data_IF_463331201840
#
_entry.id   IF_463331201840
#
_cell.length_a   1.000
_cell.length_b   1.000
_cell.length_c   1.000
_cell.angle_alpha   90.00
_cell.angle_beta   90.00
_cell.angle_gamma   90.00
#
_symmetry.space_group_name_H-M   'P 1'
#
loop_
_entity.id
_entity.type
_entity.pdbx_description
1 polymer ?
#
# COMPACT_ATOMS: atom_id res chain seq x y z
N UNK A 1 -40.72 1.51 23.78
CA UNK A 1 -40.97 0.58 22.94
C UNK A 1 -40.85 0.72 21.54
N UNK A 2 -39.38 -0.01 20.69
CA UNK A 2 -39.48 0.11 19.67
C UNK A 2 -39.63 1.13 18.47
N UNK A 3 -39.10 2.12 18.33
CA UNK A 3 -39.49 2.19 16.93
C UNK A 3 -38.42 2.20 16.20
N UNK A 4 -38.87 1.42 14.37
CA UNK A 4 -38.01 0.83 13.70
C UNK A 4 -37.66 1.84 12.85
N UNK A 5 -36.53 2.23 12.96
CA UNK A 5 -36.23 2.77 11.71
C UNK A 5 -35.73 2.29 10.72
N UNK A 6 -35.75 2.11 9.62
CA UNK A 6 -36.12 1.60 8.28
C UNK A 6 -35.25 2.79 7.34
N UNK A 7 -34.10 2.65 7.25
CA UNK A 7 -33.43 3.62 6.72
C UNK A 7 -32.74 3.03 5.39
N UNK A 8 -33.42 3.32 4.16
CA UNK A 8 -33.72 3.00 2.85
C UNK A 8 -31.71 3.57 2.25
N UNK A 9 -31.41 1.90 2.16
CA UNK A 9 -30.58 2.35 1.31
C UNK A 9 -30.39 2.97 -0.54
N UNK A 10 -30.17 4.31 -0.41
CA UNK A 10 -30.25 4.80 -2.22
C UNK A 10 -28.91 4.44 -2.56
N UNK A 11 -28.69 3.41 -3.42
CA UNK A 11 -27.65 3.43 -4.26
C UNK A 11 -26.90 4.31 -4.85
N UNK A 12 -25.71 5.12 -4.67
CA UNK A 12 -25.11 6.12 -5.12
C UNK A 12 -24.69 5.30 -6.27
N UNK A 13 -24.48 5.83 -7.16
CA UNK A 13 -23.70 5.32 -8.50
C UNK A 13 -22.18 5.83 -8.41
N UNK A 14 -21.62 5.10 -8.31
CA UNK A 14 -19.45 4.57 -8.58
C UNK A 14 -19.70 5.24 -9.49
N UNK A 15 -18.93 6.42 -9.55
CA UNK A 15 -18.52 7.66 -10.21
C UNK A 15 -17.03 6.77 -10.66
N UNK A 16 -16.71 5.66 -11.35
CA UNK A 16 -15.61 5.96 -12.57
C UNK A 16 -14.84 6.70 -12.85
N UNK A 17 -14.50 7.40 -11.74
CA UNK A 17 -14.08 9.12 -12.64
C UNK A 17 -12.49 9.97 -12.27
N UNK A 18 -11.87 9.58 -10.78
CA UNK A 18 -11.13 10.57 -10.21
C UNK A 18 -9.70 10.18 -10.03
N UNK A 19 -8.98 8.94 -10.88
CA UNK A 19 -7.74 8.87 -11.49
C UNK A 19 -7.44 9.16 -12.74
N UNK A 20 -8.08 8.90 -13.63
CA UNK A 20 -8.04 8.90 -15.17
C UNK A 20 -7.84 11.05 -15.17
N UNK A 21 -8.83 11.10 -14.59
CA UNK A 21 -9.12 12.76 -14.50
C UNK A 21 -8.04 13.43 -13.85
N UNK A 22 -7.07 12.97 -12.91
CA UNK A 22 -6.04 13.68 -12.63
C UNK A 22 -4.84 13.53 -12.96
N UNK A 23 -4.49 12.73 -14.07
CA UNK A 23 -3.36 12.39 -14.80
C UNK A 23 -3.57 13.08 -16.15
N UNK A 24 -4.83 13.34 -16.92
CA UNK A 24 -4.88 14.13 -17.40
C UNK A 24 -4.69 15.66 -17.30
N UNK A 25 -5.22 16.02 -16.17
CA UNK A 25 -4.86 17.50 -15.93
C UNK A 25 -3.07 18.15 -15.80
N UNK A 26 -2.38 17.18 -15.54
CA UNK A 26 -0.96 17.19 -15.64
C UNK A 26 -0.54 17.98 -16.82
N UNK A 27 -0.76 17.73 -18.17
CA UNK A 27 -0.23 17.89 -19.68
C UNK A 27 -0.76 19.80 -20.17
N UNK A 28 -1.56 20.70 -18.98
CA UNK A 28 -1.89 21.70 -19.54
C UNK A 28 -1.61 23.10 -19.20
N UNK A 29 0.13 22.84 -18.69
CA UNK A 29 1.15 24.19 -18.54
C UNK A 29 2.37 23.73 -19.13
N UNK A 30 2.28 23.44 -20.66
CA UNK A 30 3.87 24.14 -21.29
C UNK A 30 3.02 25.10 -22.57
N UNK A 31 3.50 25.96 -23.00
CA UNK A 31 3.16 27.01 -23.69
C UNK A 31 3.18 26.67 -24.88
N UNK A 32 4.11 25.54 -25.42
CA UNK A 32 4.20 24.85 -26.87
C UNK A 32 2.98 24.45 -27.15
N UNK A 33 2.84 24.58 -28.19
CA UNK A 33 1.07 24.11 -29.05
C UNK A 33 1.72 23.19 -29.48
N UNK A 34 1.87 21.45 -28.62
CA UNK A 34 1.52 20.49 -29.09
C UNK A 34 0.89 19.57 -28.11
N UNK A 35 -0.45 19.72 -27.97
CA UNK A 35 -1.19 19.00 -26.80
C UNK A 35 -0.99 17.63 -27.14
N UNK A 36 -0.44 17.11 -26.54
CA UNK A 36 -0.15 15.34 -26.21
C UNK A 36 -1.70 14.84 -25.63
N UNK A 37 -2.54 14.99 -26.55
CA UNK A 37 -3.69 14.12 -26.84
C UNK A 37 -3.11 12.49 -26.38
N UNK A 38 -2.59 12.33 -25.87
CA UNK A 38 -2.11 10.27 -25.47
C UNK A 38 -3.41 10.21 -24.89
N UNK A 39 -4.77 9.69 -25.56
CA UNK A 39 -5.47 8.46 -25.01
C UNK A 39 -5.14 7.29 -24.05
N UNK A 40 -6.07 7.12 -23.20
CA UNK A 40 -6.27 5.91 -22.36
C UNK A 40 -5.04 4.81 -23.08
N UNK A 41 -5.88 4.58 -24.22
CA UNK A 41 -5.33 3.75 -25.08
C UNK A 41 -4.18 3.81 -25.89
N UNK A 42 -3.69 4.85 -25.60
CA UNK A 42 -1.96 4.96 -26.19
C UNK A 42 -1.03 4.50 -25.06
N UNK A 43 -1.37 4.10 -23.74
CA UNK A 43 -0.50 3.97 -23.14
C UNK A 43 0.14 2.62 -23.48
N UNK A 44 1.25 1.90 -23.18
CA UNK A 44 1.57 0.51 -23.18
C UNK A 44 0.68 -0.84 -22.48
N UNK A 45 0.45 -1.43 -23.11
CA UNK A 45 -0.07 -2.27 -22.01
C UNK A 45 1.02 -3.65 -21.80
N UNK A 46 0.92 -4.47 -20.79
CA UNK A 46 1.74 -5.21 -20.28
C UNK A 46 1.10 -7.01 -21.22
N UNK A 47 1.55 -7.11 -22.38
CA UNK A 47 1.39 -8.70 -22.07
C UNK A 47 -0.06 -9.42 -21.20
N UNK A 48 -0.64 -9.39 -21.43
CA UNK A 48 -1.82 -10.08 -20.49
C UNK A 48 -2.84 -11.32 -21.07
N UNK A 49 -3.38 -12.40 -19.79
CA UNK A 49 -3.92 -13.78 -20.29
C UNK A 49 -5.49 -13.18 -19.80
N UNK A 50 -6.91 -13.87 -20.40
CA UNK A 50 -7.88 -13.83 -19.80
C UNK A 50 -7.79 -13.96 -18.40
N UNK A 51 -7.74 -14.95 -17.82
CA UNK A 51 -7.77 -15.40 -16.41
C UNK A 51 -6.41 -14.82 -15.37
N UNK A 52 -5.30 -14.74 -15.72
CA UNK A 52 -4.29 -14.43 -15.34
C UNK A 52 -3.74 -12.82 -15.42
N UNK A 53 -4.15 -12.30 -16.24
CA UNK A 53 -3.86 -11.23 -16.23
C UNK A 53 -2.35 -10.82 -17.07
N UNK A 54 -1.93 -9.59 -16.35
CA UNK A 54 -0.41 -9.61 -16.88
C UNK A 54 0.28 -10.15 -15.74
N UNK A 55 -0.18 -10.41 -14.91
CA UNK A 55 0.43 -11.25 -13.71
C UNK A 55 1.60 -12.43 -13.75
N UNK A 56 1.29 -13.25 -14.80
CA UNK A 56 2.09 -14.00 -15.60
C UNK A 56 3.49 -13.43 -16.32
N UNK A 57 3.57 -12.41 -16.65
CA UNK A 57 4.67 -11.47 -17.23
C UNK A 57 5.41 -11.37 -16.29
N UNK A 58 5.12 -10.87 -14.48
CA UNK A 58 5.99 -10.76 -14.17
C UNK A 58 7.08 -11.87 -13.80
N UNK A 59 6.43 -12.85 -13.75
CA UNK A 59 7.01 -14.11 -13.58
C UNK A 59 7.85 -14.70 -15.00
N UNK A 60 7.81 -14.30 -16.19
CA UNK A 60 8.43 -14.68 -17.63
C UNK A 60 9.47 -13.58 -17.90
N UNK A 61 9.60 -12.65 -17.17
CA UNK A 61 10.69 -11.36 -17.74
C UNK A 61 12.16 -12.49 -17.84
N UNK A 62 12.81 -12.15 -18.99
CA UNK A 62 14.05 -12.95 -19.12
C UNK A 62 15.09 -12.00 -18.18
N UNK A 63 16.34 -12.33 -17.63
CA UNK A 63 17.04 -12.26 -16.67
C UNK A 63 16.48 -11.67 -15.08
N UNK A 64 15.40 -12.06 -15.13
CA UNK A 64 15.18 -12.31 -13.61
C UNK A 64 15.92 -13.20 -12.66
N UNK A 65 16.84 -12.74 -11.83
CA UNK A 65 17.34 -14.11 -10.83
C UNK A 65 15.91 -14.81 -10.14
N UNK A 66 16.13 -15.98 -10.87
CA UNK A 66 15.13 -16.71 -10.08
C UNK A 66 15.50 -17.38 -8.78
N UNK A 67 15.30 -16.46 -7.71
CA UNK A 67 15.73 -17.41 -6.53
C UNK A 67 14.52 -18.52 -6.36
N UNK A 68 14.88 -19.74 -5.48
CA UNK A 68 14.13 -20.50 -4.85
C UNK A 68 12.61 -20.47 -4.61
N UNK A 69 12.53 -19.23 -4.26
CA UNK A 69 11.14 -18.54 -4.10
C UNK A 69 10.27 -18.48 -5.34
N UNK A 70 11.06 -17.89 -6.38
CA UNK A 70 10.32 -17.21 -7.51
C UNK A 70 11.19 -15.82 -7.96
N UNK A 71 10.37 -15.33 -9.20
CA UNK A 71 11.68 -14.20 -9.47
C UNK A 71 11.44 -13.11 -9.18
N UNK A 72 12.84 -12.33 -8.59
CA UNK A 72 12.80 -11.26 -7.65
C UNK A 72 12.37 -10.27 -8.46
N UNK A 73 10.85 -9.66 -7.45
CA UNK A 73 10.03 -8.87 -8.20
C UNK A 73 11.00 -7.31 -8.09
N UNK A 74 11.80 -6.81 -7.23
CA UNK A 74 12.62 -5.60 -7.62
C UNK A 74 13.00 -5.80 -8.97
N UNK A 75 13.48 -6.64 -9.22
CA UNK A 75 14.66 -6.72 -10.39
C UNK A 75 13.38 -6.93 -12.14
N UNK A 76 12.68 -7.20 -11.77
CA UNK A 76 11.39 -6.95 -12.51
C UNK A 76 10.68 -5.82 -12.85
N UNK A 77 10.33 -4.92 -11.53
CA UNK A 77 10.19 -3.29 -11.72
C UNK A 77 11.18 -2.79 -11.98
N UNK A 78 12.25 -2.93 -11.85
CA UNK A 78 13.58 -2.02 -12.40
C UNK A 78 13.49 -2.38 -14.15
N UNK A 79 13.51 -3.16 -14.31
CA UNK A 79 13.80 -3.25 -15.65
C UNK A 79 12.44 -2.82 -16.54
N UNK A 80 11.03 -2.54 -15.60
CA UNK A 80 9.56 -2.21 -16.27
C UNK A 80 10.14 -0.80 -16.19
N UNK A 81 10.96 -0.33 -15.25
CA UNK A 81 10.97 1.26 -14.98
C UNK A 81 12.04 1.53 -16.05
N UNK A 82 12.67 1.15 -16.47
CA UNK A 82 13.71 1.33 -17.91
C UNK A 82 13.06 1.55 -18.84
N UNK A 83 12.05 1.01 -19.13
CA UNK A 83 11.39 0.06 -20.52
C UNK A 83 10.36 1.34 -20.73
N UNK A 84 9.26 1.50 -19.64
CA UNK A 84 8.07 2.33 -19.68
C UNK A 84 8.28 2.62 -18.66
N UNK A 85 7.97 4.43 -18.41
CA UNK A 85 7.71 5.13 -17.28
C UNK A 85 6.55 4.77 -16.76
N UNK A 86 5.37 5.08 -17.46
CA UNK A 86 3.71 4.51 -17.46
C UNK A 86 3.18 3.09 -18.22
N UNK A 87 2.87 2.65 -17.72
CA UNK A 87 2.06 1.58 -18.33
C UNK A 87 0.82 1.11 -17.72
N UNK A 88 -0.01 0.61 -18.55
CA UNK A 88 -1.13 -0.73 -18.15
C UNK A 88 -0.92 -2.01 -17.94
N UNK A 89 -0.98 -2.11 -16.73
CA UNK A 89 -1.24 -3.56 -15.97
C UNK A 89 -2.62 -4.32 -15.76
N UNK A 90 -3.10 -5.30 -16.76
CA UNK A 90 -4.13 -6.11 -16.23
C UNK A 90 -3.53 -7.64 -14.58
N UNK A 91 -4.43 -6.73 -13.65
CA UNK A 91 -4.28 -7.20 -12.58
C UNK A 91 -5.91 -8.28 -12.51
N UNK A 92 -5.59 -9.38 -12.32
CA UNK A 92 -6.62 -10.37 -12.10
C UNK A 92 -7.71 -10.15 -11.23
N UNK A 93 -8.89 -9.59 -11.29
CA UNK A 93 -10.00 -9.06 -9.85
C UNK A 93 -9.63 -7.75 -9.81
N UNK A 94 -8.52 -7.12 -10.20
CA UNK A 94 -8.94 -5.81 -9.97
C UNK A 94 -9.09 -4.81 -11.83
N UNK A 95 -8.83 -5.82 -12.78
CA UNK A 95 -9.09 -5.17 -13.81
C UNK A 95 -8.31 -4.30 -14.36
N UNK A 96 -7.72 -4.03 -14.99
CA UNK A 96 -6.71 -2.98 -15.74
C UNK A 96 -6.15 -1.54 -14.90
N UNK A 97 -4.84 -1.66 -14.09
CA UNK A 97 -4.30 -1.12 -13.48
C UNK A 97 -3.55 -0.19 -14.57
N UNK A 98 -3.07 1.27 -13.97
CA UNK A 98 -1.87 1.81 -14.51
C UNK A 98 -0.88 2.09 -13.32
N UNK A 99 -0.07 1.77 -13.73
CA UNK A 99 1.26 1.64 -13.05
C UNK A 99 2.33 3.09 -13.75
N UNK A 100 2.76 4.16 -12.69
CA UNK A 100 3.46 5.17 -12.76
C UNK A 100 4.78 4.57 -11.92
N UNK A 101 5.59 5.03 -11.98
CA UNK A 101 6.77 4.55 -11.90
C UNK A 101 7.88 5.79 -11.46
N UNK A 102 8.14 7.03 -12.24
CA UNK A 102 7.87 7.85 -11.81
C UNK A 102 8.02 8.56 -10.94
N UNK A 103 9.23 8.93 -9.24
CA UNK A 103 8.36 9.37 -8.50
C UNK A 103 8.03 10.78 -8.55
N UNK A 104 8.41 11.64 -9.43
CA UNK A 104 7.70 13.28 -9.53
C UNK A 104 6.37 13.02 -10.40
N UNK A 105 6.09 12.27 -11.20
CA UNK A 105 4.65 11.93 -11.59
C UNK A 105 4.40 11.11 -10.66
N UNK A 106 4.54 10.21 -10.22
CA UNK A 106 3.81 9.66 -8.66
C UNK A 106 3.61 10.55 -7.75
N UNK A 107 4.19 11.45 -7.70
CA UNK A 107 3.75 12.74 -6.63
C UNK A 107 3.02 13.34 -6.74
N UNK A 108 2.19 13.58 -8.04
CA UNK A 108 1.13 14.52 -8.53
C UNK A 108 0.19 13.55 -8.38
N UNK A 109 0.01 12.44 -8.32
CA UNK A 109 -1.12 11.24 -8.16
C UNK A 109 -1.22 11.15 -6.57
N UNK A 110 -0.39 10.86 -5.69
CA UNK A 110 -0.26 11.00 -4.08
C UNK A 110 -1.25 12.56 -3.97
N UNK A 111 -0.81 13.84 -4.74
CA UNK A 111 -0.86 14.92 -4.38
C UNK A 111 -2.75 15.15 -4.79
N UNK A 112 -2.82 14.43 -5.91
CA UNK A 112 -4.41 14.31 -6.06
C UNK A 112 -5.52 13.60 -5.86
N UNK A 113 -5.17 12.97 -4.84
CA UNK A 113 -6.00 11.64 -4.19
C UNK A 113 -6.64 12.59 -3.38
N UNK A 114 -6.33 13.59 -2.70
CA UNK A 114 -7.06 14.43 -2.17
C UNK A 114 -7.45 13.73 -0.54
N UNK A 115 -8.62 14.40 0.13
CA UNK A 115 -8.81 13.90 1.59
C UNK A 115 -8.65 12.57 1.93
N UNK A 116 -9.39 12.07 1.17
CA UNK A 116 -9.22 10.66 1.48
C UNK A 116 -8.96 9.47 0.19
N UNK A 117 -7.34 9.37 0.19
CA UNK A 117 -7.03 8.89 -0.64
C UNK A 117 -7.14 7.09 -0.90
N UNK A 118 -7.42 6.43 -2.32
CA UNK A 118 -7.51 5.27 -3.00
C UNK A 118 -6.45 4.23 -3.09
N UNK A 119 -6.21 3.92 -1.79
CA UNK A 119 -5.02 2.69 -1.44
C UNK A 119 -5.52 1.43 -1.97
N UNK A 120 -4.64 0.72 -2.91
CA UNK A 120 -4.76 -0.39 -3.05
C UNK A 120 -4.90 -1.24 -2.35
N UNK A 121 -4.73 -1.53 -0.98
CA UNK A 121 -5.03 -2.15 -0.19
C UNK A 121 -6.21 -2.47 -0.18
N UNK A 122 -7.36 -1.41 -0.01
CA UNK A 122 -8.62 -1.74 0.19
C UNK A 122 -9.51 -2.72 -1.17
N UNK A 123 -8.76 -2.28 -2.57
CA UNK A 123 -9.29 -2.90 -4.02
C UNK A 123 -8.40 -4.45 -3.38
N UNK A 124 -7.61 -4.92 -3.14
CA UNK A 124 -7.17 -6.32 -2.36
C UNK A 124 -8.30 -6.57 -1.42
N UNK A 125 -8.30 -5.98 -0.45
CA UNK A 125 -8.81 -6.60 0.72
C UNK A 125 -10.33 -6.76 0.80
N UNK A 126 -11.30 -6.04 -0.25
CA UNK A 126 -12.72 -6.09 -0.75
C UNK A 126 -13.04 -7.60 -1.20
N UNK A 127 -12.15 -7.96 -2.25
CA UNK A 127 -12.37 -9.36 -2.48
C UNK A 127 -12.36 -10.52 -1.35
N UNK A 128 -11.32 -10.27 -0.65
CA UNK A 128 -11.05 -11.44 0.92
C UNK A 128 -11.57 -10.85 1.73
N UNK A 129 -11.96 -10.54 2.00
CA UNK A 129 -13.47 -9.96 3.12
C UNK A 129 -14.77 -10.97 3.00
N UNK A 130 -14.70 -11.54 1.74
CA UNK A 130 -15.81 -11.96 1.51
C UNK A 130 -15.38 -13.46 1.84
N UNK A 131 -14.55 -13.97 1.60
CA UNK A 131 -13.79 -14.93 2.11
C UNK A 131 -13.49 -15.69 3.64
N UNK A 132 -13.11 -14.66 4.18
CA UNK A 132 -12.39 -14.53 5.40
C UNK A 132 -13.24 -13.15 6.16
N UNK A 133 -14.66 -13.54 6.55
CA UNK A 133 -15.39 -12.85 7.44
C UNK A 133 -15.27 -12.60 9.19
N UNK A 134 -14.26 -13.84 9.49
CA UNK A 134 -13.38 -13.74 10.63
C UNK A 134 -12.47 -13.08 11.03
N UNK A 135 -11.94 -13.05 9.36
CA UNK A 135 -10.54 -11.89 9.64
C UNK A 135 -10.93 -10.41 9.61
N UNK A 136 -12.47 -10.29 8.79
CA UNK A 136 -13.07 -8.16 8.76
C UNK A 136 -13.60 -7.97 9.77
N UNK A 137 -14.09 -9.16 10.50
CA UNK A 137 -15.35 -8.86 11.81
C UNK A 137 -14.45 -7.98 13.06
N UNK A 138 -12.85 -8.42 12.85
CA UNK A 138 -11.96 -7.55 14.17
C UNK A 138 -11.89 -6.23 13.26
N UNK A 139 -13.23 -5.27 14.12
CA UNK A 139 -12.94 -3.94 13.75
C UNK A 139 -12.36 -2.97 13.26
N UNK A 140 -10.82 -3.25 13.38
CA UNK A 140 -9.63 -1.77 12.99
C UNK A 140 -8.98 -2.23 11.91
N UNK A 141 -9.60 -3.22 10.94
CA UNK A 141 -9.07 -3.39 9.68
C UNK A 141 -9.45 -2.62 8.66
N UNK A 142 -10.78 -2.00 8.74
CA UNK A 142 -11.76 -1.55 8.10
C UNK A 142 -11.56 -0.20 8.03
N UNK A 143 -11.10 0.47 8.77
CA UNK A 143 -10.74 1.76 9.63
C UNK A 143 -9.19 1.96 8.78
N UNK A 144 -8.68 1.22 9.68
CA UNK A 144 -7.30 1.45 8.88
C UNK A 144 -6.49 0.85 7.46
N UNK A 145 -7.29 0.09 6.49
CA UNK A 145 -7.46 -0.20 5.61
C UNK A 145 -8.33 0.17 4.48
N UNK A 146 -9.50 0.94 4.97
CA UNK A 146 -10.76 1.13 4.08
C UNK A 146 -10.87 2.99 3.34
N UNK A 147 -11.85 3.12 3.52
CA UNK A 147 -11.47 4.77 2.70
C UNK A 147 -12.71 5.78 3.73
N UNK A 148 -13.02 7.16 3.18
CA UNK A 148 -13.75 7.90 3.38
C UNK A 148 -13.52 8.09 5.02
N UNK A 149 -14.25 8.85 5.99
CA UNK A 149 -13.66 9.50 6.98
C UNK A 149 -13.20 9.16 8.36
N UNK A 150 -13.81 7.69 8.09
CA UNK A 150 -13.38 6.28 9.58
C UNK A 150 -11.75 6.68 9.30
N UNK A 151 -11.31 5.76 7.74
CA UNK A 151 -9.98 6.08 7.53
C UNK A 151 -9.29 7.04 7.82
N UNK A 152 -9.75 8.17 7.85
CA UNK A 152 -8.89 9.60 7.69
C UNK A 152 -8.54 9.98 9.26
N UNK A 153 -9.93 9.35 10.20
CA UNK A 153 -9.95 9.47 11.29
C UNK A 153 -8.71 8.64 12.36
N UNK A 154 -8.87 7.18 11.32
CA UNK A 154 -7.67 5.89 12.15
C UNK A 154 -5.91 6.46 11.72
N UNK A 155 -5.97 7.15 10.39
CA UNK A 155 -4.68 7.52 10.29
C UNK A 155 -4.43 8.91 10.94
N UNK A 156 -5.15 10.01 10.99
CA UNK A 156 -5.18 10.81 11.69
C UNK A 156 -4.44 10.77 13.57
N UNK A 157 -4.97 9.73 14.09
CA UNK A 157 -5.09 9.17 15.17
C UNK A 157 -3.30 8.92 15.48
N UNK A 158 -3.42 7.47 14.52
CA UNK A 158 -2.14 7.33 14.22
C UNK A 158 -0.73 8.17 14.22
N UNK A 159 -1.23 9.02 12.82
CA UNK A 159 -0.06 9.96 12.55
C UNK A 159 0.25 10.94 13.93
N UNK A 160 -0.92 10.94 14.71
CA UNK A 160 -0.66 12.19 15.95
C UNK A 160 0.08 11.50 16.90
N UNK A 161 -0.64 9.72 17.30
CA UNK A 161 -0.38 9.23 18.43
C UNK A 161 0.78 9.07 18.30
N UNK A 162 1.82 8.58 16.92
CA UNK A 162 2.80 7.48 16.94
C UNK A 162 4.43 8.12 15.86
N UNK A 163 3.54 9.09 15.15
CA UNK A 163 4.55 9.25 13.69
C UNK A 163 4.62 11.19 14.00
N UNK A 164 3.95 11.51 14.99
CA UNK A 164 4.55 13.05 15.21
C UNK A 164 5.67 12.87 16.39
N UNK A 165 6.66 13.90 16.11
CA UNK A 165 7.90 14.03 16.62
C UNK A 165 8.09 14.12 17.84
N UNK A 166 7.18 14.92 18.72
CA UNK A 166 6.82 14.61 19.88
C UNK A 166 6.54 13.11 20.71
N UNK A 167 5.86 12.24 20.05
CA UNK A 167 5.71 10.83 20.44
C UNK A 167 6.67 9.84 19.71
N UNK A 168 7.24 10.26 19.02
CA UNK A 168 8.54 9.72 19.12
C UNK A 168 9.81 10.11 19.37
N UNK A 169 9.87 11.32 20.17
CA UNK A 169 11.08 11.68 21.38
C UNK A 169 10.45 10.37 22.64
N UNK A 170 8.94 10.62 22.96
CA UNK A 170 8.66 9.66 23.85
C UNK A 170 8.67 8.55 23.53
N UNK A 171 8.77 7.38 23.12
CA UNK A 171 9.14 5.87 22.55
C UNK A 171 10.46 6.27 22.73
N UNK A 172 11.25 6.74 22.17
CA UNK A 172 13.03 6.42 21.52
C UNK A 172 13.39 6.19 22.84
N UNK A 173 13.04 6.61 24.21
CA UNK A 173 13.42 5.97 25.07
C UNK A 173 12.94 4.45 25.89
N UNK A 174 11.65 4.16 25.33
CA UNK A 174 11.47 2.94 25.71
C UNK A 174 12.13 1.90 24.46
N UNK A 175 12.14 2.08 23.18
CA UNK A 175 13.02 1.43 22.22
C UNK A 175 14.41 1.18 22.61
N UNK A 176 15.05 2.10 23.12
CA UNK A 176 16.30 2.28 23.42
C UNK A 176 16.47 1.27 25.07
N UNK A 177 16.17 1.45 25.59
CA UNK A 177 15.30 0.58 26.56
C UNK A 177 15.42 -1.02 26.32
N UNK A 178 14.36 -1.02 25.11
CA UNK A 178 14.33 -2.72 24.70
C UNK A 178 15.71 -3.02 23.73
N UNK A 179 16.29 -1.81 23.18
CA UNK A 179 17.28 -2.84 22.64
C UNK A 179 18.77 -2.86 23.14
N UNK A 180 18.68 -1.65 24.74
CA UNK A 180 19.42 -2.18 25.50
C UNK A 180 19.70 -3.45 26.14
N UNK A 181 18.01 -3.92 26.51
CA UNK A 181 17.62 -5.22 27.67
C UNK A 181 18.06 -6.78 26.75
N UNK A 182 18.10 -6.23 24.85
CA UNK A 182 17.86 -7.83 24.18
C UNK A 182 19.60 -7.40 23.93
N UNK A 183 20.35 -6.29 23.87
CA UNK A 183 21.58 -6.77 23.33
C UNK A 183 22.79 -7.90 24.26
N UNK A 184 22.14 -8.53 25.09
CA UNK A 184 23.07 -8.84 25.61
C UNK A 184 23.00 -10.19 24.70
N UNK A 185 21.67 -10.37 24.31
CA UNK A 185 21.25 -11.98 23.25
C UNK A 185 21.60 -12.41 21.87
N UNK A 186 22.63 -11.45 21.78
CA UNK A 186 23.14 -11.06 20.14
C UNK A 186 24.23 -12.31 19.94
N UNK A 187 24.97 -12.66 21.12
CA UNK A 187 26.03 -13.75 20.30
C UNK A 187 25.00 -15.07 20.35
N UNK A 188 23.93 -15.47 21.37
CA UNK A 188 23.13 -16.56 20.84
C UNK A 188 22.22 -16.40 19.56
N UNK A 189 22.12 -15.33 18.54
CA UNK A 189 21.78 -15.65 17.72
C UNK A 189 22.88 -15.72 16.09
N UNK A 190 24.10 -15.55 16.83
CA UNK A 190 25.39 -15.24 15.49
C UNK A 190 24.96 -16.18 14.56
N UNK A 191 24.70 -16.97 14.41
CA UNK A 191 24.41 -17.56 12.75
C UNK A 191 22.98 -17.34 12.33
N UNK A 192 22.01 -16.68 13.34
CA UNK A 192 21.13 -16.26 12.50
C UNK A 192 20.40 -15.07 13.33
N UNK A 193 21.41 -13.59 12.97
CA UNK A 193 20.90 -12.30 12.97
C UNK A 193 19.21 -12.07 12.46
N UNK A 194 19.23 -12.42 11.23
CA UNK A 194 17.59 -12.19 11.66
C UNK A 194 16.29 -12.40 12.25
N UNK A 195 16.43 -13.56 12.82
CA UNK A 195 15.72 -14.00 13.67
C UNK A 195 15.88 -13.23 15.12
N UNK A 196 17.20 -12.22 14.99
CA UNK A 196 17.20 -11.49 16.63
C UNK A 196 16.77 -10.35 16.53
N UNK A 197 16.61 -9.75 15.07
CA UNK A 197 16.41 -8.75 14.73
C UNK A 197 14.61 -8.46 14.50
N UNK A 198 14.02 -9.79 14.10
CA UNK A 198 12.30 -9.82 13.98
C UNK A 198 12.23 -9.88 15.73
N UNK A 199 12.81 -10.71 16.34
CA UNK A 199 12.04 -10.61 18.06
C UNK A 199 12.54 -9.97 18.88
N UNK A 200 13.68 -8.86 18.46
CA UNK A 200 13.70 -6.86 18.47
C UNK A 200 12.63 -6.16 18.17
N UNK A 201 12.49 -6.12 17.15
CA UNK A 201 12.07 -5.23 16.42
C UNK A 201 9.88 -5.79 16.67
N UNK A 202 10.02 -6.64 17.34
CA UNK A 202 8.51 -7.46 17.96
C UNK A 202 8.58 -6.66 19.74
N UNK A 203 9.88 -6.61 20.07
CA UNK A 203 9.65 -6.34 21.29
C UNK A 203 9.81 -5.12 21.75
N UNK A 204 10.57 -4.22 20.59
CA UNK A 204 10.32 -2.46 20.44
C UNK A 204 8.87 -2.57 20.36
N UNK A 205 7.98 -3.16 19.69
CA UNK A 205 6.92 -2.68 19.37
C UNK A 205 6.31 -2.96 20.14
N UNK A 206 6.13 -4.02 21.16
CA UNK A 206 4.95 -4.46 22.02
C UNK A 206 5.66 -3.07 23.49
N UNK A 207 6.62 -2.62 23.60
CA UNK A 207 7.37 -1.80 24.33
C UNK A 207 6.38 -0.07 24.24
N UNK A 208 6.62 -0.36 22.55
CA UNK A 208 5.37 1.02 22.31
C UNK A 208 4.20 1.11 22.24
N UNK A 209 3.56 0.13 21.97
CA UNK A 209 2.32 -0.04 22.12
C UNK A 209 1.56 -0.10 23.24
N UNK A 210 2.17 -1.45 23.68
CA UNK A 210 1.60 -1.77 25.42
C UNK A 210 2.17 -1.41 26.24
N UNK A 211 3.50 -0.65 26.42
CA UNK A 211 4.24 0.07 27.39
C UNK A 211 4.39 -1.19 27.98
N UNK A 212 4.97 -2.65 27.67
CA UNK A 212 5.73 -3.99 28.13
C UNK A 212 6.87 -4.16 27.33
N UNK A 213 7.84 -4.38 28.15
CA UNK A 213 9.02 -5.59 27.35
C UNK A 213 8.63 -6.66 27.65
N UNK A 214 8.71 -6.97 26.55
CA UNK A 214 8.38 -8.76 27.07
C UNK A 214 8.91 -9.68 27.39
N UNK A 215 10.42 -9.12 27.41
CA UNK A 215 11.86 -9.93 27.90
C UNK A 215 12.09 -11.33 26.86
N UNK A 216 12.34 -11.18 25.89
CA UNK A 216 12.57 -12.37 25.12
C UNK A 216 13.61 -13.45 25.48
#
# INVERSE_FOLDING_TARGET
MAATRAAMFRRMPVTRGSTIAAAMASCRRSTSSTRCTKGFDDIPSLPDYPLVGSTHYLRTLPNTPREKTGPNLFSVLSQLYERHPLYQMHVSFLGTVLVETDPVEFTKVIQSEGRHPYGLVPAFTEPYAKWTPALYGLLPFRELFGRGEEHFEARRFINNGLFAPRAARAYNQVVSEAVALSSPSVPDYAEDFGEYLSLMAFEAFAAVFFGEIMRL
#
